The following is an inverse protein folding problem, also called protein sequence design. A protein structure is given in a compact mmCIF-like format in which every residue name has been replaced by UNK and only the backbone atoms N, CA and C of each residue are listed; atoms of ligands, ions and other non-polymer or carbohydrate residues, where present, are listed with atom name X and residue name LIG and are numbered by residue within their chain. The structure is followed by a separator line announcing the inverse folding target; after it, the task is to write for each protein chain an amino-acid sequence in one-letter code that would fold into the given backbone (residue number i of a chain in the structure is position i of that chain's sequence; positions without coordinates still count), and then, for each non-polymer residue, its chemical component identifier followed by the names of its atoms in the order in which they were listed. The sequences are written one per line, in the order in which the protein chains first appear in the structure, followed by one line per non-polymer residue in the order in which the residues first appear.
data_IF_228115586294
#
_entry.id   IF_228115586294
#
_cell.length_a   1.000
_cell.length_b   1.000
_cell.length_c   1.000
_cell.angle_alpha   90.00
_cell.angle_beta   90.00
_cell.angle_gamma   90.00
#
_symmetry.space_group_name_H-M   'P 1'
#
loop_
_entity.id
_entity.type
_entity.pdbx_description
1 polymer ?
#
# COMPACT_ATOMS: atom_id res chain seq x y z
N UNK A 1 -20.63 21.25 -27.46
CA UNK A 1 -20.09 21.74 -26.43
C UNK A 1 -18.92 20.70 -26.01
N UNK A 2 -17.48 21.07 -26.35
CA UNK A 2 -16.59 20.57 -25.89
C UNK A 2 -16.15 20.99 -24.27
N UNK A 3 -16.26 20.35 -23.53
CA UNK A 3 -15.69 20.90 -22.18
C UNK A 3 -14.14 21.68 -22.01
N UNK A 4 -13.93 22.74 -22.32
CA UNK A 4 -12.63 23.49 -22.34
C UNK A 4 -11.49 22.64 -21.14
N UNK A 5 -10.56 22.04 -21.37
CA UNK A 5 -9.45 21.62 -20.26
C UNK A 5 -9.48 23.13 -20.30
N UNK A 6 -9.18 23.71 -18.84
CA UNK A 6 -8.86 24.54 -18.51
C UNK A 6 -7.61 24.20 -17.74
N UNK A 7 -6.55 24.56 -18.81
CA UNK A 7 -5.14 24.79 -18.84
C UNK A 7 -4.75 25.50 -17.88
N UNK A 8 -4.29 25.78 -16.21
CA UNK A 8 -4.16 26.44 -15.34
C UNK A 8 -2.96 25.99 -15.29
N UNK A 9 -2.34 27.22 -15.49
CA UNK A 9 -1.07 27.37 -15.37
C UNK A 9 -1.02 27.53 -14.13
N UNK A 10 0.02 26.03 -13.85
CA UNK A 10 0.42 25.75 -12.43
C UNK A 10 1.91 25.84 -12.26
N UNK A 11 2.83 26.38 -13.01
CA UNK A 11 4.32 26.17 -13.02
C UNK A 11 4.28 24.73 -12.42
N UNK A 12 5.69 25.22 -11.55
CA UNK A 12 6.58 24.44 -10.44
C UNK A 12 5.44 24.20 -9.74
N UNK A 13 4.77 25.35 -8.97
CA UNK A 13 3.73 25.19 -8.06
C UNK A 13 2.68 24.36 -7.84
N UNK A 14 2.48 23.88 -9.57
CA UNK A 14 1.26 22.85 -9.54
C UNK A 14 1.61 21.57 -9.24
N UNK A 15 2.59 21.04 -9.77
CA UNK A 15 3.67 19.90 -9.18
C UNK A 15 3.38 19.54 -7.91
N UNK A 16 3.86 20.02 -6.93
CA UNK A 16 4.33 20.52 -5.70
C UNK A 16 2.60 20.45 -5.01
N UNK A 17 1.56 20.72 -5.28
CA UNK A 17 -0.18 21.44 -4.68
C UNK A 17 -0.47 19.68 -4.04
N UNK A 18 0.05 18.56 -4.68
CA UNK A 18 -0.35 17.61 -4.02
C UNK A 18 1.32 16.63 -2.77
N UNK A 19 2.19 17.45 -3.07
CA UNK A 19 3.40 16.83 -2.44
C UNK A 19 3.02 16.86 -0.56
N UNK A 20 2.77 17.92 0.09
CA UNK A 20 2.41 17.83 1.30
C UNK A 20 1.47 16.95 1.82
N UNK A 21 0.35 16.63 1.03
CA UNK A 21 -0.68 15.43 1.58
C UNK A 21 0.30 14.25 0.82
N UNK A 22 0.40 13.86 0.24
CA UNK A 22 1.59 12.78 0.05
C UNK A 22 2.46 12.40 1.21
N UNK A 23 2.96 13.47 1.13
CA UNK A 23 3.91 13.38 2.60
C UNK A 23 3.55 13.02 3.99
N UNK A 24 2.52 14.17 4.38
CA UNK A 24 2.00 13.65 5.47
C UNK A 24 1.16 12.24 5.42
N UNK A 25 0.68 11.68 4.14
CA UNK A 25 0.14 10.38 4.22
C UNK A 25 0.83 9.40 4.10
N UNK A 26 1.97 9.09 3.53
CA UNK A 26 3.21 8.64 3.84
C UNK A 26 4.04 8.78 5.19
N UNK A 27 4.02 9.64 5.65
CA UNK A 27 4.86 9.76 7.30
C UNK A 27 3.63 8.97 8.25
N UNK A 28 1.86 9.52 8.00
CA UNK A 28 1.15 8.81 9.02
C UNK A 28 1.00 7.30 8.89
N UNK A 29 1.12 7.17 7.37
CA UNK A 29 1.07 5.50 6.96
C UNK A 29 2.40 4.45 7.34
N UNK A 30 3.03 5.18 7.41
CA UNK A 30 4.58 4.61 7.53
C UNK A 30 5.74 4.48 8.55
N UNK A 31 4.87 5.79 9.18
CA UNK A 31 5.35 5.94 10.64
C UNK A 31 4.99 5.04 11.78
N UNK A 32 4.01 4.05 11.67
CA UNK A 32 3.76 2.66 12.58
C UNK A 32 4.44 1.98 12.10
N UNK A 33 4.64 1.71 11.06
CA UNK A 33 4.93 0.20 10.04
C UNK A 33 6.30 -0.10 10.67
N UNK A 34 7.12 0.88 11.41
CA UNK A 34 8.63 0.24 11.70
C UNK A 34 8.20 -0.65 13.13
N UNK A 35 7.42 -0.04 13.96
CA UNK A 35 6.89 0.12 15.37
C UNK A 35 6.18 -1.98 15.11
N UNK A 36 5.32 -1.49 14.31
CA UNK A 36 4.31 -2.96 14.02
C UNK A 36 5.83 -3.92 13.50
N UNK A 37 6.48 -3.54 12.54
CA UNK A 37 7.47 -4.25 11.93
C UNK A 37 8.34 -5.35 13.16
N UNK A 38 8.79 -4.48 14.01
CA UNK A 38 9.75 -4.85 15.16
C UNK A 38 8.51 -6.05 16.37
N UNK A 39 7.60 -5.23 16.82
CA UNK A 39 6.73 -6.30 17.20
C UNK A 39 6.03 -7.27 16.32
N UNK A 40 6.03 -7.40 15.26
CA UNK A 40 6.27 -8.43 14.83
C UNK A 40 6.99 -9.73 14.58
N UNK A 41 8.14 -8.95 14.13
CA UNK A 41 9.68 -9.67 13.95
C UNK A 41 9.86 -9.92 15.83
N UNK A 42 9.39 -9.15 16.70
CA UNK A 42 9.53 -10.01 18.31
C UNK A 42 8.58 -11.56 18.48
N UNK A 43 7.51 -11.21 18.09
CA UNK A 43 6.75 -12.11 17.87
C UNK A 43 6.90 -13.33 17.14
N UNK A 44 7.52 -13.38 16.21
CA UNK A 44 8.22 -14.78 15.15
C UNK A 44 9.00 -14.68 16.08
N UNK A 45 10.27 -14.13 17.03
CA UNK A 45 10.88 -14.85 17.40
C UNK A 45 10.98 -16.01 18.73
N UNK A 46 9.65 -14.89 19.50
CA UNK A 46 9.30 -15.72 20.96
C UNK A 46 8.21 -16.83 20.46
N UNK A 47 7.90 -16.95 19.34
CA UNK A 47 7.08 -18.38 19.40
C UNK A 47 7.25 -19.39 18.23
N UNK A 48 8.28 -19.10 16.95
CA UNK A 48 9.12 -19.86 16.35
C UNK A 48 10.55 -20.09 16.23
N UNK A 49 10.72 -21.24 15.83
CA UNK A 49 12.84 -21.43 15.93
C UNK A 49 13.68 -20.48 14.80
N UNK A 50 12.54 -19.67 14.46
CA UNK A 50 13.16 -18.52 13.26
C UNK A 50 13.93 -17.24 14.17
N UNK A 51 15.06 -17.05 13.78
CA UNK A 51 15.88 -15.86 14.22
C UNK A 51 16.50 -14.82 13.13
N UNK A 52 17.06 -14.29 13.71
CA UNK A 52 17.98 -12.94 12.94
C UNK A 52 16.92 -12.62 11.66
N UNK A 53 17.85 -12.33 10.13
CA UNK A 53 17.03 -11.95 8.90
C UNK A 53 15.88 -12.92 8.73
N UNK A 54 15.91 -14.23 8.94
CA UNK A 54 14.54 -14.78 8.99
C UNK A 54 13.31 -14.36 9.52
N UNK A 55 13.31 -14.37 11.12
CA UNK A 55 12.41 -13.54 11.46
C UNK A 55 12.03 -12.46 11.12
N UNK A 56 13.10 -11.29 10.73
CA UNK A 56 13.11 -10.23 10.27
C UNK A 56 12.14 -10.17 8.95
N UNK A 57 12.45 -11.03 8.24
CA UNK A 57 11.63 -11.16 6.84
C UNK A 57 10.22 -11.70 7.09
N UNK A 58 10.09 -12.78 8.18
CA UNK A 58 8.64 -13.26 8.17
C UNK A 58 8.07 -11.85 9.08
N UNK A 59 8.47 -11.18 9.89
CA UNK A 59 8.08 -10.37 10.21
C UNK A 59 7.48 -8.83 9.63
N UNK A 60 8.83 -8.74 8.89
CA UNK A 60 7.92 -7.43 7.73
C UNK A 60 6.66 -7.92 6.79
N UNK A 61 7.16 -9.35 6.37
CA UNK A 61 6.06 -9.97 5.25
C UNK A 61 4.58 -9.76 6.21
N UNK A 62 4.58 -10.51 7.43
CA UNK A 62 3.18 -10.29 8.38
C UNK A 62 2.79 -8.87 8.70
N UNK A 63 3.71 -8.47 9.15
CA UNK A 63 3.32 -6.30 9.23
C UNK A 63 2.95 -5.63 8.13
N UNK A 64 3.93 -5.75 7.02
CA UNK A 64 3.38 -4.72 5.99
C UNK A 64 2.24 -5.30 5.44
N UNK A 65 1.26 -6.72 5.38
CA UNK A 65 0.13 -7.03 5.32
C UNK A 65 -0.77 -6.29 5.64
N UNK A 66 -0.61 -6.85 7.21
CA UNK A 66 -1.66 -5.99 8.14
C UNK A 66 -1.44 -4.62 7.96
N UNK A 67 -0.84 -3.99 7.67
CA UNK A 67 -0.71 -2.32 7.66
C UNK A 67 -1.42 -2.09 6.29
N UNK A 68 -0.71 -2.72 5.37
CA UNK A 68 -1.33 -2.70 4.01
C UNK A 68 -2.62 -2.90 3.97
N UNK A 69 -3.38 -3.38 4.62
CA UNK A 69 -4.72 -3.98 4.66
C UNK A 69 -5.53 -2.39 5.00
N UNK A 70 -4.71 -2.24 6.34
CA UNK A 70 -5.46 -0.92 6.99
C UNK A 70 -5.62 0.15 6.35
N UNK A 71 -4.47 0.17 5.66
CA UNK A 71 -4.19 1.76 4.61
C UNK A 71 -5.07 1.57 3.79
N UNK A 72 -5.07 0.57 3.12
CA UNK A 72 -6.10 -0.31 1.66
C UNK A 72 -7.50 0.31 2.49
N UNK A 73 -7.97 -0.32 3.19
CA UNK A 73 -9.17 0.35 4.02
C UNK A 73 -9.48 1.55 4.30
N UNK A 74 -8.68 2.78 4.31
CA UNK A 74 -8.44 3.77 4.94
C UNK A 74 -8.53 4.84 3.52
N UNK A 75 -7.58 4.07 2.16
CA UNK A 75 -7.99 4.66 0.63
C UNK A 75 -9.04 4.42 0.52
N UNK A 76 -9.73 2.91 0.61
CA UNK A 76 -11.55 2.70 0.15
C UNK A 76 -12.33 3.49 0.37
N UNK A 77 -12.43 3.95 1.98
CA UNK A 77 -12.66 4.85 2.60
C UNK A 77 -13.25 6.11 1.99
N UNK A 78 -11.55 7.16 1.50
CA UNK A 78 -11.73 8.09 1.04
C UNK A 78 -12.24 8.15 0.16
N UNK A 79 -11.95 7.60 -1.11
CA UNK A 79 -12.63 7.27 -1.64
C UNK A 79 -13.63 7.24 -2.23
N UNK A 80 -15.08 6.41 -1.67
CA UNK A 80 -16.25 5.94 -1.44
C UNK A 80 -17.08 7.66 -0.79
N UNK A 81 -15.87 8.11 0.22
CA UNK A 81 -16.16 9.80 0.03
C UNK A 81 -16.40 11.07 -1.10
N UNK A 82 -15.44 10.70 -1.42
CA UNK A 82 -15.09 11.90 -2.56
C UNK A 82 -15.78 11.69 -3.76
N UNK A 83 -16.58 10.30 -4.14
CA UNK A 83 -17.25 10.22 -4.94
C UNK A 83 -18.65 10.01 -4.48
N UNK A 84 -19.20 11.07 -3.29
CA UNK A 84 -20.49 11.03 -2.37
C UNK A 84 -21.22 9.73 -2.40
N UNK A 85 -20.48 8.79 -2.83
CA UNK A 85 -21.42 7.06 -2.71
C UNK A 85 -21.92 7.05 -1.39
N UNK A 86 -21.29 7.74 -0.58
CA UNK A 86 -21.68 7.16 0.99
C UNK A 86 -21.55 8.91 1.89
N UNK A 87 -22.16 9.29 2.29
CA UNK A 87 -22.35 9.88 4.16
C UNK A 87 -20.73 9.60 4.84
N UNK A 88 -20.71 10.99 5.48
CA UNK A 88 -20.05 10.91 6.55
C UNK A 88 -20.24 10.30 8.02
N UNK A 89 -21.34 10.18 7.95
CA UNK A 89 -22.28 9.35 9.24
C UNK A 89 -21.79 7.42 8.84
N UNK A 90 -22.13 7.18 7.58
CA UNK A 90 -21.89 5.98 6.96
C UNK A 90 -20.40 5.43 6.98
N UNK A 91 -19.29 6.49 6.85
CA UNK A 91 -17.97 6.02 6.42
C UNK A 91 -17.41 5.88 7.72
N UNK A 92 -18.32 5.29 8.96
CA UNK A 92 -17.81 4.64 10.12
C UNK A 92 -17.42 3.60 9.55
N UNK A 93 -16.11 3.12 10.09
CA UNK A 93 -15.46 1.41 9.86
C UNK A 93 -16.30 0.67 9.62
N UNK A 94 -16.78 0.22 10.82
CA UNK A 94 -18.05 -0.79 11.16
C UNK A 94 -19.08 -1.06 10.21
N UNK A 95 -19.54 -0.07 9.88
CA UNK A 95 -20.68 0.06 9.00
C UNK A 95 -20.58 0.06 7.51
N UNK A 96 -19.28 0.58 6.80
CA UNK A 96 -18.68 0.69 5.64
C UNK A 96 -18.29 -1.15 5.85
N UNK A 97 -17.98 -1.79 6.29
CA UNK A 97 -17.51 -3.26 5.94
C UNK A 97 -18.93 -3.92 5.91
N UNK A 98 -20.02 -3.29 7.01
CA UNK A 98 -21.01 -4.06 6.86
C UNK A 98 -22.23 -3.93 5.39
N UNK A 99 -22.08 -2.20 5.09
CA UNK A 99 -22.53 -2.79 3.79
C UNK A 99 -22.09 -2.88 2.39
N UNK A 100 -20.66 -2.78 2.36
CA UNK A 100 -20.10 -3.68 1.48
C UNK A 100 -20.22 -5.18 1.26
N UNK A 101 -20.47 -5.72 2.56
CA UNK A 101 -21.25 -6.69 2.54
C UNK A 101 -22.36 -7.19 2.42
N UNK A 102 -23.23 -6.59 2.71
CA UNK A 102 -24.92 -6.12 2.43
C UNK A 102 -24.75 -6.33 0.42
N UNK A 103 -24.28 -5.49 0.45
CA UNK A 103 -24.19 -5.12 -1.43
C UNK A 103 -24.11 -6.05 -2.45
N UNK A 104 -23.26 -6.91 -1.61
CA UNK A 104 -22.75 -8.11 -2.47
C UNK A 104 -21.16 -8.31 -2.84
N UNK A 105 -20.64 -6.83 -2.47
CA UNK A 105 -19.73 -6.00 -2.92
C UNK A 105 -18.30 -6.72 -1.77
N UNK A 106 -18.72 -7.57 -0.88
CA UNK A 106 -17.07 -8.35 0.14
C UNK A 106 -16.22 -9.08 -0.60
N UNK A 107 -16.54 -9.04 -1.66
CA UNK A 107 -15.24 -10.15 -2.40
C UNK A 107 -14.38 -9.28 -3.64
N UNK A 108 -15.14 -8.46 -3.98
CA UNK A 108 -14.93 -7.03 -4.43
C UNK A 108 -13.36 -6.18 -3.16
N UNK A 109 -14.33 -6.27 -2.08
CA UNK A 109 -13.64 -5.02 -1.19
C UNK A 109 -12.18 -6.32 -0.88
N UNK A 110 -12.41 -7.40 -0.03
CA UNK A 110 -11.67 -8.34 0.04
C UNK A 110 -10.15 -8.35 -1.34
N UNK A 111 -10.63 -8.35 -1.62
CA UNK A 111 -9.90 -8.35 -3.09
C UNK A 111 -8.48 -7.10 -3.20
N UNK A 112 -9.45 -5.72 -2.97
CA UNK A 112 -8.88 -4.72 -2.94
C UNK A 112 -7.96 -4.74 -1.66
N UNK A 113 -8.21 -5.13 -0.38
CA UNK A 113 -7.55 -5.29 0.52
C UNK A 113 -6.84 -5.94 0.91
N UNK A 114 -6.74 -7.65 0.30
CA UNK A 114 -5.71 -8.55 -0.22
C UNK A 114 -4.73 -7.86 -0.94
N UNK A 115 -4.79 -7.08 -2.23
CA UNK A 115 -3.50 -6.58 -3.29
C UNK A 115 -3.29 -5.46 -2.43
N UNK A 116 -3.64 -4.65 -1.38
CA UNK A 116 -3.03 -3.17 -0.86
C UNK A 116 -2.22 -4.16 0.33
N UNK A 117 -2.39 -5.10 0.62
CA UNK A 117 -1.86 -6.60 1.73
C UNK A 117 -0.78 -6.74 1.32
N UNK A 118 -0.78 -7.05 0.31
CA UNK A 118 0.36 -7.70 -0.38
C UNK A 118 1.24 -6.68 -1.18
N UNK A 119 0.99 -5.73 -1.42
CA UNK A 119 2.10 -4.58 -2.13
C UNK A 119 2.88 -4.32 -1.13
N UNK A 120 2.17 -3.67 0.18
CA UNK A 120 2.73 -3.28 1.09
C UNK A 120 3.83 -4.99 2.01
N UNK A 121 3.53 -5.65 1.62
CA UNK A 121 4.31 -6.54 2.61
C UNK A 121 5.52 -6.66 1.31
N UNK A 122 5.24 -7.20 0.33
CA UNK A 122 6.37 -6.82 -0.81
C UNK A 122 7.33 -5.62 -0.47
N UNK A 123 7.00 -4.52 -0.70
CA UNK A 123 7.63 -3.38 -0.26
C UNK A 123 8.43 -3.07 0.98
N UNK A 124 7.45 -4.12 2.45
CA UNK A 124 8.15 -3.57 3.78
C UNK A 124 9.29 -5.20 3.43
N UNK A 125 9.06 -6.02 2.90
CA UNK A 125 10.56 -7.26 3.48
C UNK A 125 11.48 -7.08 2.47
N UNK A 126 11.24 -6.41 1.30
CA UNK A 126 12.23 -5.63 0.72
C UNK A 126 13.40 -4.84 1.34
N UNK A 127 12.47 -3.87 1.74
CA UNK A 127 13.04 -2.60 2.53
C UNK A 127 13.77 -3.41 3.32
N UNK A 128 13.29 -3.51 4.53
CA UNK A 128 13.64 -4.26 5.87
C UNK A 128 14.95 -5.13 5.17
N UNK A 129 14.40 -6.29 4.73
CA UNK A 129 15.92 -7.14 4.23
C UNK A 129 17.31 -6.63 3.91
N UNK A 130 17.07 -5.67 2.98
CA UNK A 130 17.72 -4.92 2.28
C UNK A 130 18.77 -3.70 3.05
N UNK A 131 18.05 -3.29 3.83
CA UNK A 131 18.90 -2.11 4.17
C UNK A 131 19.61 -2.71 5.76
N UNK A 132 19.16 -4.52 6.08
CA UNK A 132 20.10 -5.38 7.12
C UNK A 132 20.76 -5.50 6.46
N UNK A 133 20.34 -6.15 5.46
CA UNK A 133 21.42 -6.53 4.36
C UNK A 133 23.24 -5.73 4.47
N UNK A 134 22.84 -4.42 3.76
CA UNK A 134 23.64 -3.29 3.54
C UNK A 134 24.57 -2.80 4.84
N UNK A 135 23.40 -2.71 5.68
CA UNK A 135 23.89 -1.42 7.20
C UNK A 135 24.83 -3.09 7.82
N UNK A 136 24.28 -4.48 7.82
CA UNK A 136 25.23 -5.08 9.07
C UNK A 136 26.61 -6.06 7.71
N UNK A 137 26.16 -6.30 6.84
CA UNK A 137 27.07 -7.03 5.42
C UNK A 137 28.09 -6.50 4.88
N UNK A 138 27.65 -4.97 4.71
CA UNK A 138 28.33 -4.10 3.75
C UNK A 138 28.72 -2.86 4.97
N UNK A 139 28.79 -2.65 5.61
CA UNK A 139 28.95 -1.28 6.71
C UNK A 139 28.16 -0.24 6.48
N UNK A 140 27.31 -0.44 5.11
CA UNK A 140 26.66 0.96 4.57
C UNK A 140 26.58 2.04 5.80
N UNK A 141 26.62 3.22 5.76
CA UNK A 141 26.12 4.16 6.82
C UNK A 141 24.56 3.95 6.69
N UNK A 142 23.43 4.61 7.33
CA UNK A 142 22.52 4.59 7.99
C UNK A 142 21.58 5.21 6.61
N UNK A 143 21.92 6.44 6.68
CA UNK A 143 20.94 7.37 5.36
C UNK A 143 21.38 6.44 3.80
N UNK A 144 22.79 5.64 3.80
CA UNK A 144 22.79 5.30 2.35
C UNK A 144 22.10 3.62 2.07
N UNK A 145 22.01 2.98 3.30
CA UNK A 145 21.35 1.98 3.64
C UNK A 145 19.90 2.16 3.09
N UNK A 146 19.59 3.28 3.75
CA UNK A 146 17.99 3.15 3.81
C UNK A 146 17.13 3.68 2.84
N UNK A 147 18.05 4.75 2.32
CA UNK A 147 18.05 5.48 0.23
C UNK A 147 18.09 3.91 -0.95
N UNK A 148 18.72 3.66 -0.36
CA UNK A 148 19.26 2.02 -1.50
C UNK A 148 18.11 1.00 -1.14
N UNK A 149 17.70 0.82 -0.21
CA UNK A 149 16.70 -0.09 0.38
C UNK A 149 15.42 0.09 0.07
N UNK A 150 15.04 1.63 0.09
CA UNK A 150 13.96 2.36 -0.50
C UNK A 150 13.57 2.55 -2.06
N UNK A 151 14.72 2.46 -2.70
CA UNK A 151 14.79 2.54 -4.29
C UNK A 151 14.70 1.02 -4.61
N UNK A 152 15.09 -0.34 -3.97
CA UNK A 152 14.71 -1.65 -4.54
C UNK A 152 13.64 -1.82 -4.00
N UNK A 153 13.18 -1.61 -2.61
CA UNK A 153 11.76 -1.82 -2.34
C UNK A 153 10.74 -1.39 -3.39
N UNK A 154 10.75 0.11 -3.59
CA UNK A 154 9.75 0.64 -5.03
C UNK A 154 9.91 -0.46 -6.31
N UNK A 155 11.05 -0.55 -6.68
CA UNK A 155 10.88 -1.21 -8.04
C UNK A 155 10.31 -2.32 -7.67
N UNK A 156 10.50 -3.50 -6.47
CA UNK A 156 9.89 -4.46 -6.38
C UNK A 156 8.33 -4.53 -6.18
N UNK A 157 8.34 -3.28 -5.63
CA UNK A 157 6.74 -3.20 -5.34
C UNK A 157 5.45 -2.42 -6.24
N UNK A 158 6.37 -1.92 -7.50
CA UNK A 158 6.41 -0.88 -8.26
C UNK A 158 5.08 -1.71 -9.19
N UNK A 159 5.27 -2.96 -9.97
CA UNK A 159 3.99 -3.58 -10.55
C UNK A 159 2.80 -3.57 -9.58
N UNK A 160 2.89 -4.04 -8.34
CA UNK A 160 2.40 -4.22 -7.33
C UNK A 160 0.99 -3.01 -7.12
N UNK A 161 1.90 -2.25 -7.03
CA UNK A 161 1.63 -0.60 -6.17
C UNK A 161 0.45 -0.19 -7.96
N UNK A 162 0.83 -0.34 -9.16
CA UNK A 162 0.61 -0.23 -10.37
C UNK A 162 -0.99 -0.66 -10.29
N UNK A 163 -0.90 -2.20 -10.32
CA UNK A 163 -1.88 -2.95 -9.70
C UNK A 163 -2.99 -2.82 -9.17
N UNK A 164 -2.55 -2.54 -7.55
CA UNK A 164 -3.52 -2.00 -6.70
C UNK A 164 -4.27 -0.78 -7.04
N UNK A 165 -3.51 0.67 -7.65
CA UNK A 165 -3.96 1.79 -8.01
C UNK A 165 -5.20 1.38 -9.18
N UNK A 166 -4.88 0.68 -10.44
CA UNK A 166 -5.97 -0.06 -11.43
C UNK A 166 -7.01 -0.34 -10.24
N UNK A 167 -6.71 -1.18 -9.34
CA UNK A 167 -8.09 -1.84 -8.80
C UNK A 167 -9.03 -0.82 -8.10
N UNK A 168 -7.91 0.23 -7.44
CA UNK A 168 -8.75 1.24 -7.12
C UNK A 168 -9.56 2.00 -7.58
N UNK A 169 -9.18 2.00 -8.97
CA UNK A 169 -10.38 3.05 -9.56
C UNK A 169 -11.41 2.23 -10.09
N UNK A 170 -11.98 1.19 -10.26
CA UNK A 170 -12.24 0.63 -10.70
C UNK A 170 -13.92 0.62 -9.62
N UNK A 171 -15.08 0.94 -10.62
CA UNK A 171 -16.38 1.52 -9.70
C UNK A 171 -16.12 0.48 -8.31
N UNK A 172 -17.42 0.58 -7.50
CA UNK A 172 -17.47 -0.27 -6.18
C UNK A 172 -18.20 -1.32 -6.54
N UNK A 173 -18.91 -1.11 -7.71
CA UNK A 173 -20.26 -2.20 -8.03
C UNK A 173 -19.61 -3.11 -8.99
N UNK A 174 -18.64 -2.84 -9.60
CA UNK A 174 -17.71 -3.30 -10.32
C UNK A 174 -17.25 -4.93 -9.77
N UNK A 175 -17.39 -5.98 -10.63
CA UNK A 175 -16.32 -7.12 -10.08
C UNK A 175 -14.91 -7.04 -10.38
N UNK A 176 -14.00 -6.95 -9.59
CA UNK A 176 -12.27 -6.44 -9.20
C UNK A 176 -11.81 -7.56 -9.81
N UNK A 177 -10.92 -7.56 -11.10
CA UNK A 177 -10.20 -8.96 -10.93
C UNK A 177 -8.74 -9.31 -10.27
N UNK A 178 -8.79 -10.07 -9.98
CA UNK A 178 -7.28 -10.94 -8.88
C UNK A 178 -6.30 -10.14 -9.15
N UNK A 179 -5.31 -9.35 -8.07
CA UNK A 179 -4.05 -8.44 -8.48
C UNK A 179 -3.24 -9.21 -9.70
N UNK A 180 -2.95 -10.48 -9.31
CA UNK A 180 -2.09 -11.26 -10.07
C UNK A 180 -2.91 -10.90 -11.87
N UNK A 181 -3.87 -10.73 -11.86
CA UNK A 181 -4.51 -10.93 -13.32
C UNK A 181 -4.29 -9.51 -13.73
N UNK A 182 -4.67 -8.19 -12.61
CA UNK A 182 -4.22 -7.27 -13.45
C UNK A 182 -2.89 -7.12 -13.36
N UNK A 183 -1.95 -7.37 -12.77
CA UNK A 183 -0.65 -7.41 -13.15
C UNK A 183 0.04 -7.64 -14.31
N UNK A 184 -0.63 -8.88 -14.92
CA UNK A 184 -0.29 -9.83 -15.70
C UNK A 184 -0.95 -8.96 -17.05
N UNK A 185 -2.01 -8.78 -16.82
CA UNK A 185 -2.89 -7.54 -17.95
C UNK A 185 -1.92 -6.46 -18.25
N UNK A 186 -1.50 -5.80 -16.81
CA UNK A 186 -0.66 -4.59 -17.26
C UNK A 186 1.18 -5.16 -18.56
N UNK A 187 1.17 -6.07 -18.50
CA UNK A 187 2.74 -6.78 -18.73
C UNK A 187 2.15 -7.74 -19.90
N UNK A 188 1.19 -6.97 -20.37
CA UNK A 188 0.72 -7.73 -21.73
C UNK A 188 0.11 -6.64 -22.71
N UNK A 189 -0.37 -5.59 -21.81
CA UNK A 189 -0.47 -4.36 -22.74
C UNK A 189 0.84 -3.12 -23.32
N UNK A 190 1.63 -3.46 -22.07
CA UNK A 190 3.04 -2.84 -22.97
C UNK A 190 4.15 -3.34 -23.85
N UNK A 191 3.86 -4.90 -24.50
CA UNK A 191 4.22 -5.20 -25.64
C UNK A 191 3.50 -5.29 -26.62
#
# INVERSE_FOLDING_TARGET
MSPSVAGGAGGLRGFYRGLVPAIEQRIVARGPMFLVSELFTQGVENNTSLSGTSARWTGSVASGYVVGVMAGLAEYRKKLLSQSVITAKEARWGALVKSAMHAGEGVSLVRRLHAAGTCAAVYDSTFFTTQEHLSTGHQWSAPTSFGAAAVAATVAAFSFDTGVARMMVVAPTKRVQGLFQVVKGIATEGS
#
